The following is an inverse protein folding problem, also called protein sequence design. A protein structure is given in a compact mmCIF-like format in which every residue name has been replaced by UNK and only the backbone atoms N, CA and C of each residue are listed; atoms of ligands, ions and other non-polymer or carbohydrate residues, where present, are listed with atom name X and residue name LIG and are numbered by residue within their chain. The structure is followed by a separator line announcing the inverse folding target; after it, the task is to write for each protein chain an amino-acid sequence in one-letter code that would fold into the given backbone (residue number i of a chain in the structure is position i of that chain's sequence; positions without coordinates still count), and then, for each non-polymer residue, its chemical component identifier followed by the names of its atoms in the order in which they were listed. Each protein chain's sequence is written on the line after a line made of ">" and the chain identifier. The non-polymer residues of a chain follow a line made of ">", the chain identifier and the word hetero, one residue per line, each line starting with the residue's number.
data_IF_173592043897
#
_entry.id   IF_173592043897
#
_cell.length_a   1.000
_cell.length_b   1.000
_cell.length_c   1.000
_cell.angle_alpha   90.00
_cell.angle_beta   90.00
_cell.angle_gamma   90.00
#
_symmetry.space_group_name_H-M   'P 1'
#
loop_
_entity.id
_entity.type
_entity.pdbx_description
1 polymer ?
#
# COMPACT_ATOMS: atom_id res chain seq x y z
N UNK A 1 -4.02 -2.17 13.75
CA UNK A 1 -5.34 -2.93 13.34
C UNK A 1 -5.17 -4.13 13.19
N UNK A 2 -6.46 -4.65 13.96
CA UNK A 2 -6.37 -6.15 14.14
C UNK A 2 -7.80 -6.71 13.02
N UNK A 3 -7.91 -6.00 11.90
CA UNK A 3 -8.98 -6.27 10.81
C UNK A 3 -8.44 -7.68 10.39
N UNK A 4 -7.67 -7.87 9.39
CA UNK A 4 -6.96 -8.79 9.05
C UNK A 4 -6.88 -10.24 9.92
N UNK A 5 -7.03 -10.22 11.04
CA UNK A 5 -6.89 -11.54 11.79
C UNK A 5 -7.98 -12.11 11.65
N UNK A 6 -9.61 -12.35 11.30
CA UNK A 6 -9.94 -13.32 10.91
C UNK A 6 -9.81 -13.58 9.23
N UNK A 7 -9.32 -12.64 8.47
CA UNK A 7 -8.80 -13.53 6.91
C UNK A 7 -7.64 -14.55 7.61
N UNK A 8 -6.68 -14.22 8.39
CA UNK A 8 -5.58 -14.74 8.60
C UNK A 8 -5.91 -16.33 9.49
N UNK A 9 -6.94 -16.32 10.48
CA UNK A 9 -7.67 -17.33 10.75
C UNK A 9 -7.70 -18.34 10.03
N UNK A 10 -8.82 -17.87 8.95
CA UNK A 10 -9.37 -18.55 8.09
C UNK A 10 -8.46 -19.13 7.06
N UNK A 11 -7.46 -19.05 6.70
CA UNK A 11 -6.54 -18.94 6.14
C UNK A 11 -5.67 -20.14 6.37
N UNK A 12 -5.74 -20.19 8.06
CA UNK A 12 -5.02 -21.34 8.71
C UNK A 12 -5.55 -22.31 8.84
N UNK A 13 -7.05 -22.28 9.09
CA UNK A 13 -8.17 -23.19 9.39
C UNK A 13 -8.22 -23.65 7.87
N UNK A 14 -7.94 -23.46 7.36
CA UNK A 14 -8.58 -24.07 5.21
C UNK A 14 -7.81 -23.68 4.33
N UNK A 15 -6.25 -23.88 5.05
CA UNK A 15 -5.25 -23.87 4.15
C UNK A 15 -4.80 -25.13 3.20
N UNK A 16 -4.99 -25.00 1.89
CA UNK A 16 -4.27 -26.24 0.95
C UNK A 16 -3.42 -25.59 0.06
N UNK A 17 -2.36 -25.02 0.45
CA UNK A 17 -1.64 -24.95 -0.58
C UNK A 17 -0.74 -25.98 -1.74
N UNK A 18 -0.74 -25.55 -2.76
CA UNK A 18 0.01 -25.97 -3.59
C UNK A 18 1.22 -25.86 -3.96
N UNK A 19 1.96 -26.03 -4.85
CA UNK A 19 3.36 -25.42 -5.17
C UNK A 19 2.87 -24.43 -5.94
N UNK A 20 1.72 -24.29 -7.08
CA UNK A 20 1.83 -23.34 -8.07
C UNK A 20 0.72 -21.86 -6.92
N UNK A 21 0.29 -22.21 -6.61
CA UNK A 21 -0.22 -21.19 -5.35
C UNK A 21 0.95 -20.95 -4.68
N UNK A 22 1.78 -21.31 -3.88
CA UNK A 22 2.59 -20.66 -3.18
C UNK A 22 3.97 -19.68 -4.31
N UNK A 23 4.34 -20.36 -5.43
CA UNK A 23 4.89 -19.77 -6.33
C UNK A 23 4.16 -18.23 -6.65
N UNK A 24 3.09 -18.92 -6.82
CA UNK A 24 2.31 -17.41 -7.78
C UNK A 24 2.10 -16.49 -6.33
N UNK A 25 1.11 -16.64 -5.33
CA UNK A 25 0.87 -15.49 -4.28
C UNK A 25 2.24 -14.97 -3.69
N UNK A 26 3.56 -15.81 -3.71
CA UNK A 26 4.71 -15.11 -3.12
C UNK A 26 5.35 -14.01 -4.10
N UNK A 27 5.41 -14.22 -5.64
CA UNK A 27 5.83 -13.18 -6.20
C UNK A 27 4.85 -11.80 -6.55
N UNK A 28 3.42 -12.34 -6.06
CA UNK A 28 2.33 -11.18 -5.77
C UNK A 28 2.39 -10.70 -4.68
N UNK A 29 3.03 -11.08 -3.19
CA UNK A 29 3.17 -10.41 -2.21
C UNK A 29 4.31 -10.16 -1.98
N UNK A 30 5.50 -10.07 -2.83
CA UNK A 30 7.08 -10.18 -2.91
C UNK A 30 6.72 -8.35 -3.86
N UNK A 31 6.27 -8.66 -4.80
CA UNK A 31 5.57 -6.88 -5.18
C UNK A 31 4.99 -6.25 -4.10
N UNK A 32 3.80 -7.13 -3.71
CA UNK A 32 3.24 -6.04 -3.07
C UNK A 32 4.23 -4.79 -1.58
N UNK A 33 5.37 -6.08 -0.93
CA UNK A 33 6.44 -5.43 -0.30
C UNK A 33 7.48 -4.69 -0.92
N UNK A 34 7.67 -5.03 -1.92
CA UNK A 34 8.68 -3.93 -3.17
C UNK A 34 7.97 -2.21 -3.09
N UNK A 35 6.76 -2.34 -3.78
CA UNK A 35 5.94 -1.34 -3.62
C UNK A 35 6.42 -0.16 -2.73
N UNK A 36 5.76 -0.99 -1.13
CA UNK A 36 5.60 -0.15 0.42
C UNK A 36 6.96 0.31 0.51
N UNK A 37 8.03 -0.79 0.57
CA UNK A 37 9.64 -0.40 0.38
C UNK A 37 9.96 0.51 -0.38
N UNK A 38 9.77 1.10 -1.75
CA UNK A 38 9.89 2.06 -2.62
C UNK A 38 8.98 3.27 -1.82
N UNK A 39 7.69 2.69 -1.81
CA UNK A 39 7.00 4.32 -1.38
C UNK A 39 7.44 4.90 0.56
N UNK A 40 8.05 4.09 1.00
CA UNK A 40 8.70 4.54 2.47
C UNK A 40 9.87 4.76 2.35
N UNK A 41 10.82 4.35 1.08
CA UNK A 41 12.17 4.85 1.28
C UNK A 41 12.02 6.56 0.32
N UNK A 42 10.34 7.06 0.27
CA UNK A 42 10.04 8.59 -0.40
C UNK A 42 9.96 9.00 0.94
N UNK A 43 8.13 8.54 1.19
CA UNK A 43 8.01 9.03 2.37
C UNK A 43 8.65 8.86 3.75
N UNK A 44 9.25 8.48 3.96
CA UNK A 44 9.85 8.21 5.56
C UNK A 44 9.07 8.29 6.31
N UNK A 45 9.62 8.92 7.54
CA UNK A 45 8.57 8.80 8.72
C UNK A 45 7.43 9.80 8.79
N UNK A 46 6.80 9.96 7.98
CA UNK A 46 5.50 10.85 7.37
C UNK A 46 4.76 9.42 6.98
N UNK A 47 4.81 8.60 7.03
CA UNK A 47 4.07 6.90 6.58
C UNK A 47 3.79 6.72 7.65
N UNK A 48 3.92 7.43 9.37
CA UNK A 48 4.07 6.46 10.37
C UNK A 48 3.42 7.62 11.58
N UNK A 49 2.38 8.91 11.54
CA UNK A 49 2.11 9.19 12.08
C UNK A 49 0.98 8.28 12.86
N UNK A 50 1.03 7.87 13.95
CA UNK A 50 0.13 7.36 14.93
C UNK A 50 -1.05 8.09 15.38
N UNK A 51 -0.52 9.10 15.65
CA UNK A 51 -1.71 10.08 16.48
C UNK A 51 -2.99 10.85 15.34
N UNK A 52 -3.23 10.69 14.03
CA UNK A 52 -4.10 10.90 13.27
C UNK A 52 -3.80 10.85 11.71
N UNK A 53 -4.42 11.39 10.91
CA UNK A 53 -4.18 11.61 9.89
C UNK A 53 -3.31 12.89 10.13
N UNK A 54 -1.93 12.81 9.34
CA UNK A 54 -0.57 13.59 8.92
C UNK A 54 0.23 13.41 8.15
N UNK A 55 0.69 14.40 8.11
CA UNK A 55 2.06 14.75 6.87
C UNK A 55 2.43 16.11 7.09
N UNK A 56 3.82 16.30 6.87
CA UNK A 56 4.08 17.40 7.00
C UNK A 56 4.79 18.04 5.50
N UNK A 57 4.63 17.25 4.39
CA UNK A 57 5.59 17.69 3.34
C UNK A 57 3.85 16.48 2.85
N UNK A 58 3.68 17.07 1.14
CA UNK A 58 3.44 16.37 0.66
C UNK A 58 4.30 15.31 -0.34
N UNK A 59 4.06 14.07 0.12
CA UNK A 59 5.00 13.42 -1.21
C UNK A 59 4.53 13.20 -2.05
N UNK A 60 4.98 13.31 -3.32
CA UNK A 60 4.67 13.28 -5.22
C UNK A 60 5.71 12.44 -5.66
N UNK A 61 6.78 12.60 -5.20
CA UNK A 61 8.17 11.67 -5.99
C UNK A 61 7.90 10.19 -5.84
N UNK A 62 8.70 9.17 -6.85
CA UNK A 62 8.82 7.98 -7.07
C UNK A 62 7.45 7.45 -6.76
N UNK A 63 7.18 5.91 -6.55
CA UNK A 63 5.60 5.32 -7.16
C UNK A 63 4.25 6.78 -6.40
N UNK A 64 4.55 7.36 -5.87
CA UNK A 64 3.24 8.72 -5.71
C UNK A 64 3.41 9.70 -7.03
N UNK A 65 4.71 9.63 -8.04
CA UNK A 65 4.18 10.41 -8.70
C UNK A 65 3.47 9.16 -9.82
N UNK A 66 2.88 8.44 -9.67
CA UNK A 66 2.11 7.61 -10.34
C UNK A 66 0.66 7.09 -10.00
N UNK A 67 1.06 6.81 -8.79
CA UNK A 67 -0.29 6.22 -7.96
C UNK A 67 -0.75 7.22 -6.71
N UNK A 68 -1.21 7.69 -6.36
CA UNK A 68 -1.33 8.30 -5.35
C UNK A 68 -1.83 8.00 -3.84
N UNK A 69 -1.49 6.05 -3.47
CA UNK A 69 -1.89 5.64 -2.54
C UNK A 69 -1.04 3.87 -2.63
N UNK A 70 0.43 4.12 -2.89
CA UNK A 70 0.73 3.18 -3.41
C UNK A 70 1.20 2.18 -2.02
N UNK A 71 1.37 2.70 -0.96
CA UNK A 71 1.34 1.73 0.31
C UNK A 71 0.11 1.15 0.53
N UNK A 72 -1.39 1.44 0.38
CA UNK A 72 -2.30 0.87 0.49
C UNK A 72 -2.39 -0.40 -0.46
N UNK A 73 -1.73 0.18 -2.03
CA UNK A 73 -1.98 -0.70 -3.37
C UNK A 73 -1.17 -2.13 -2.92
N UNK A 74 0.06 -1.40 -2.10
CA UNK A 74 1.21 -2.75 -1.63
C UNK A 74 0.61 -3.46 -0.35
N UNK A 75 -0.27 -3.33 0.57
CA UNK A 75 -0.57 -3.83 1.14
C UNK A 75 -1.80 -4.80 0.56
N UNK A 76 -2.77 -4.36 0.12
CA UNK A 76 -3.85 -5.51 -0.98
C UNK A 76 -3.13 -6.30 -1.67
N UNK A 77 -1.69 -5.95 -2.23
CA UNK A 77 -1.34 -7.23 -3.21
C UNK A 77 -0.53 -7.95 -1.57
N UNK A 78 -0.33 -7.37 -0.95
CA UNK A 78 0.37 -8.56 0.36
C UNK A 78 -0.61 -10.12 0.44
N UNK A 79 -1.37 -9.41 1.14
CA UNK A 79 -2.70 -9.89 1.80
C UNK A 79 -3.40 -10.59 0.48
N UNK A 80 -3.38 -10.52 -0.85
CA UNK A 80 -4.38 -11.38 -1.97
C UNK A 80 -2.99 -12.14 -2.01
N UNK A 81 -1.58 -11.90 -2.52
CA UNK A 81 -0.61 -12.58 -2.36
C UNK A 81 -0.56 -13.90 -1.07
N UNK A 82 -0.91 -13.54 0.29
CA UNK A 82 -0.61 -14.55 1.36
C UNK A 82 -1.87 -15.48 0.77
N UNK A 83 -2.75 -14.45 0.73
CA UNK A 83 -4.55 -15.40 0.74
C UNK A 83 -4.21 -16.63 -0.80
N UNK A 84 -3.41 -16.18 -1.70
CA UNK A 84 -3.10 -16.91 -3.08
C UNK A 84 -2.39 -18.08 -2.45
N UNK A 85 -1.10 -18.09 -1.47
CA UNK A 85 -0.30 -18.85 -1.10
C UNK A 85 -1.01 -20.04 -0.14
N UNK A 86 -1.77 -19.51 0.54
CA UNK A 86 -2.32 -20.32 1.65
C UNK A 86 -3.75 -21.30 0.71
N UNK A 87 -4.15 -20.95 -0.71
CA UNK A 87 -5.53 -21.56 -1.45
C UNK A 87 -6.43 -21.56 -0.64
N UNK A 88 -6.64 -21.50 0.87
CA UNK A 88 -7.79 -21.20 1.84
C UNK A 88 -9.20 -21.05 1.01
N UNK A 89 -10.12 -21.75 0.61
CA UNK A 89 -11.44 -21.74 0.61
C UNK A 89 -11.56 -20.68 -1.20
N UNK A 90 -10.43 -20.95 -1.90
CA UNK A 90 -10.02 -20.30 -3.44
C UNK A 90 -11.47 -20.55 -4.06
N UNK A 91 -11.22 -19.52 -5.06
CA UNK A 91 -10.99 -18.03 -4.89
C UNK A 91 -11.78 -17.53 -3.85
N UNK A 92 -13.06 -17.51 -3.10
CA UNK A 92 -14.27 -16.78 -2.56
C UNK A 92 -13.74 -15.88 -1.41
N UNK A 93 -12.53 -16.61 -0.73
CA UNK A 93 -11.45 -15.76 0.40
C UNK A 93 -11.16 -14.72 -0.02
N UNK A 94 -10.46 -15.00 -1.23
CA UNK A 94 -9.33 -13.73 -1.88
C UNK A 94 -10.33 -13.00 -2.56
N UNK A 95 -11.07 -13.53 -3.36
CA UNK A 95 -12.13 -11.87 -3.76
C UNK A 95 -12.90 -11.34 -2.81
N UNK A 96 -13.38 -11.99 -1.49
CA UNK A 96 -14.12 -11.25 -0.59
C UNK A 96 -12.86 -10.59 0.42
N UNK A 97 -11.58 -10.58 0.55
CA UNK A 97 -10.97 -10.44 1.09
C UNK A 97 -10.24 -8.90 0.20
N UNK A 98 -10.09 -8.60 -1.14
CA UNK A 98 -9.82 -8.21 -2.23
C UNK A 98 -10.88 -6.79 -1.62
N UNK A 99 -12.01 -7.33 -1.93
CA UNK A 99 -13.65 -6.09 -2.15
C UNK A 99 -13.56 -5.77 -0.74
N UNK A 100 -13.30 -6.34 0.70
CA UNK A 100 -13.35 -5.92 1.77
C UNK A 100 -11.96 -4.92 1.84
N UNK A 101 -10.74 -5.54 1.76
CA UNK A 101 -9.76 -4.29 1.76
C UNK A 101 -9.84 -3.32 0.90
N UNK A 102 -10.01 -3.21 0.06
CA UNK A 102 -10.60 -2.05 -1.20
C UNK A 102 -11.11 -1.31 -0.44
N UNK A 103 -12.69 -1.48 -0.24
CA UNK A 103 -13.63 -0.77 0.23
C UNK A 103 -12.69 0.08 1.83
N UNK A 104 -12.26 -0.46 2.79
CA UNK A 104 -11.35 -0.27 4.00
C UNK A 104 -10.76 0.71 3.70
N UNK A 105 -9.58 0.46 2.78
CA UNK A 105 -8.60 1.40 2.29
C UNK A 105 -9.46 2.90 1.27
N UNK A 106 -10.46 2.22 0.94
CA UNK A 106 -10.83 3.60 0.20
C UNK A 106 -11.57 4.63 1.30
N UNK A 107 -12.22 4.06 2.31
CA UNK A 107 -12.63 4.82 3.68
C UNK A 107 -11.41 5.82 3.77
N UNK A 108 -10.19 4.94 4.64
CA UNK A 108 -8.78 5.40 5.24
C UNK A 108 -8.53 6.40 3.89
N UNK A 109 -8.54 6.68 2.54
CA UNK A 109 -8.00 7.40 1.62
C UNK A 109 -8.66 8.32 1.87
N UNK A 110 -10.08 8.53 1.76
CA UNK A 110 -11.01 9.31 2.01
C UNK A 110 -10.98 10.14 2.54
N UNK A 111 -10.59 10.37 3.87
CA UNK A 111 -10.26 10.67 5.05
C UNK A 111 -8.66 11.55 5.23
N UNK A 112 -8.06 10.88 4.71
CA UNK A 112 -6.53 11.79 4.26
C UNK A 112 -6.81 12.66 3.34
N UNK A 113 -7.77 12.37 1.96
CA UNK A 113 -7.22 13.22 0.89
C UNK A 113 -7.68 14.48 0.87
N UNK A 114 -9.17 14.24 2.18
CA UNK A 114 -9.61 15.70 3.17
C UNK A 114 -8.88 16.45 3.32
N UNK A 115 -8.07 15.46 4.54
CA UNK A 115 -7.07 16.26 5.19
C UNK A 115 -6.03 17.13 4.22
N UNK A 116 -5.85 16.25 3.06
CA UNK A 116 -4.50 16.94 2.80
C UNK A 116 -4.52 17.88 1.37
N UNK A 117 -6.06 17.82 0.98
CA UNK A 117 -6.85 19.01 0.45
C UNK A 117 -7.03 19.98 1.11
N UNK A 118 -6.99 19.92 2.49
CA UNK A 118 -7.07 21.28 3.50
C UNK A 118 -5.88 22.10 4.14
N UNK A 119 -5.07 20.62 3.66
CA UNK A 119 -3.18 21.36 4.24
C UNK A 119 -2.94 22.13 3.24
N UNK A 120 -3.26 21.33 1.77
CA UNK A 120 -1.98 21.85 0.82
C UNK A 120 -3.09 22.27 -0.43
N UNK A 121 -4.42 22.71 -0.21
CA UNK A 121 -5.12 23.44 -1.12
C UNK A 121 -4.90 23.37 -2.08
N UNK A 122 -4.13 24.21 -3.56
CA UNK A 122 -4.44 23.91 -4.86
C UNK A 122 -3.01 23.12 -5.50
N UNK A 123 -2.04 23.02 -4.79
CA UNK A 123 -0.80 21.86 -4.93
C UNK A 123 -1.82 20.75 -5.10
N UNK A 124 -2.50 20.23 -3.92
CA UNK A 124 -3.04 19.40 -3.98
C UNK A 124 -4.31 18.97 -4.77
N UNK A 125 -4.58 19.70 -5.05
CA UNK A 125 -6.02 19.80 -5.94
C UNK A 125 -4.82 19.33 -7.48
N UNK A 126 -4.61 19.90 -8.10
CA UNK A 126 -3.30 19.87 -8.72
C UNK A 126 -2.70 18.09 -9.05
N UNK A 127 -2.25 18.07 -8.36
CA UNK A 127 -1.47 16.40 -7.71
C UNK A 127 -3.07 15.74 -8.42
N UNK A 128 -4.24 15.14 -7.72
CA UNK A 128 -5.47 14.95 -7.82
C UNK A 128 -5.89 14.32 -9.14
N UNK A 129 -5.43 16.07 -9.95
CA UNK A 129 -5.76 15.78 -11.48
C UNK A 129 -4.79 15.19 -11.85
N UNK A 130 -3.61 14.88 -11.93
CA UNK A 130 -2.74 14.38 -12.54
C UNK A 130 -2.34 12.61 -12.14
N UNK A 131 -2.60 12.51 -11.25
CA UNK A 131 -2.16 11.07 -10.37
C UNK A 131 -3.31 10.48 -10.15
N UNK A 132 -3.54 9.50 -10.30
CA UNK A 132 -4.71 8.31 -10.14
C UNK A 132 -4.62 8.21 -8.78
N UNK A 133 -6.12 7.67 -7.98
CA UNK A 133 -6.18 7.36 -6.26
C UNK A 133 -5.54 5.79 -6.39
N UNK A 134 -6.11 5.00 -7.06
CA UNK A 134 -5.68 3.73 -7.15
C UNK A 134 -5.15 2.88 -8.44
N UNK A 135 -5.56 3.63 -9.30
CA UNK A 135 -5.18 3.25 -10.51
C UNK A 135 -4.04 3.49 -11.22
N UNK A 136 -3.30 3.59 -11.56
CA UNK A 136 -1.88 3.87 -12.05
C UNK A 136 -1.99 4.78 -13.15
N UNK A 137 -1.69 6.57 -13.22
CA UNK A 137 -1.15 7.27 -14.20
C UNK A 137 -0.17 6.93 -14.48
N UNK A 138 0.73 7.20 -15.78
CA UNK A 138 2.15 7.74 -15.85
C UNK A 138 2.19 8.75 -16.87
N UNK A 139 1.64 9.93 -16.14
CA UNK A 139 1.78 11.48 -16.67
C UNK A 139 2.84 12.07 -15.91
N UNK A 140 3.76 12.87 -16.38
CA UNK A 140 4.69 13.80 -16.41
C UNK A 140 4.58 14.60 -15.31
N UNK A 141 4.34 14.99 -13.76
CA UNK A 141 4.60 15.73 -12.84
C UNK A 141 4.96 16.99 -13.50
N UNK A 142 4.11 18.18 -13.06
CA UNK A 142 4.46 19.52 -13.22
C UNK A 142 5.38 19.70 -11.98
N UNK A 143 6.33 20.42 -12.82
CA UNK A 143 7.69 20.52 -11.52
C UNK A 143 6.66 21.74 -10.31
N UNK A 144 6.34 22.63 -10.30
CA UNK A 144 5.83 23.38 -9.39
C UNK A 144 4.80 22.17 -7.73
N UNK A 145 4.66 20.70 -8.73
CA UNK A 145 4.19 19.59 -7.38
C UNK A 145 5.06 19.04 -6.71
N UNK A 146 5.96 19.03 -7.43
CA UNK A 146 7.23 18.20 -7.05
C UNK A 146 7.59 18.52 -5.69
N UNK A 147 7.67 17.45 -4.48
CA UNK A 147 8.02 17.47 -3.48
C UNK A 147 9.81 17.84 -3.18
N UNK A 148 10.52 17.60 -4.07
CA UNK A 148 11.96 17.96 -3.50
C UNK A 148 12.63 16.38 -2.77
N UNK A 149 11.28 15.64 -2.41
CA UNK A 149 12.35 14.64 -1.40
C UNK A 149 13.27 13.74 -2.31
N UNK A 150 14.49 13.13 -1.44
CA UNK A 150 15.31 12.29 -2.25
C UNK A 150 15.08 10.82 -1.46
N UNK A 151 15.15 9.83 -2.74
CA UNK A 151 15.39 8.31 -2.03
C UNK A 151 15.99 8.03 -0.98
N UNK A 152 15.56 7.63 0.07
CA UNK A 152 16.53 6.93 1.51
C UNK A 152 16.09 5.44 1.94
N UNK A 153 16.62 4.46 0.49
CA UNK A 153 16.23 3.13 1.05
C UNK A 153 16.70 2.45 2.02
N UNK A 154 17.42 2.98 3.09
CA UNK A 154 18.03 2.36 4.58
C UNK A 154 17.16 2.68 5.54
N UNK A 155 16.52 4.43 5.17
CA UNK A 155 15.31 4.43 6.06
C UNK A 155 13.79 3.79 5.59
N UNK A 156 13.85 3.29 4.57
CA UNK A 156 12.42 2.39 3.86
C UNK A 156 12.57 1.17 4.79
N UNK A 157 14.18 0.66 4.11
CA UNK A 157 14.53 -1.23 5.06
C UNK A 157 14.07 -1.19 6.16
N UNK A 158 14.82 -0.34 6.88
CA UNK A 158 14.64 -0.12 8.62
C UNK A 158 12.99 0.46 9.17
N UNK A 159 11.98 1.54 7.75
CA UNK A 159 10.63 1.14 8.29
C UNK A 159 10.30 -0.22 8.16
N UNK A 160 10.48 -1.04 7.17
CA UNK A 160 9.87 -2.04 6.95
C UNK A 160 10.18 -3.54 7.67
N UNK A 161 11.34 -3.18 8.22
CA UNK A 161 12.08 -4.31 8.77
C UNK A 161 11.35 -5.77 9.49
N UNK A 162 9.69 -4.91 10.23
CA UNK A 162 8.53 -6.24 11.03
C UNK A 162 7.68 -6.21 10.00
N UNK A 163 7.61 -5.79 9.22
CA UNK A 163 7.07 -6.01 7.70
C UNK A 163 7.93 -7.21 6.90
N UNK A 164 8.99 -7.16 6.87
CA UNK A 164 10.04 -8.12 6.44
C UNK A 164 10.58 -9.04 6.88
N UNK A 165 10.44 -9.37 8.42
CA UNK A 165 10.57 -10.40 9.31
C UNK A 165 9.51 -11.10 9.40
N UNK A 166 7.93 -10.70 8.83
CA UNK A 166 7.47 -11.26 9.12
C UNK A 166 6.44 -12.31 7.63
N UNK A 167 7.50 -11.58 6.70
CA UNK A 167 7.73 -12.37 5.03
C UNK A 167 8.15 -13.63 4.96
N UNK A 168 8.97 -13.18 6.44
CA UNK A 168 10.28 -14.36 6.34
C UNK A 168 10.12 -15.52 7.53
N UNK A 169 8.96 -15.53 7.95
CA UNK A 169 8.39 -16.86 8.70
C UNK A 169 7.67 -17.66 8.07
#
# INVERSE_FOLDING_TARGET
>A
SYIPLPFVFLMLVFMEPTLTSIIIGFFIALSGELIRIWSVSFAGSETRTTSGVGGTYLVTQGPYSVIRNPLYAGNILIYIGIGIMSNALFPYLQIFAFLFFLFQYHCIVLAEEEFLQNKFTKIYSDYKKTVGRFIPKFTKLPDHIKSGLELNVKSGLRSERRSLQAFLI
#
